data_IF_537462676876
#
_entry.id   IF_537462676876
#
_cell.length_a   1.000
_cell.length_b   1.000
_cell.length_c   1.000
_cell.angle_alpha   90.00
_cell.angle_beta   90.00
_cell.angle_gamma   90.00
#
_symmetry.space_group_name_H-M   'P 1'
#
loop_
_entity.id
_entity.type
_entity.pdbx_description
1 polymer ?
#
# COMPACT_ATOMS: atom_id res chain seq x y z
N UNK A 1 3.16 -3.53 -25.14
CA UNK A 1 2.20 -2.66 -25.05
C UNK A 1 2.61 -1.72 -23.93
N UNK A 2 2.80 -0.01 -24.27
CA UNK A 2 2.65 0.41 -23.17
C UNK A 2 2.10 0.60 -22.23
N UNK A 3 2.84 0.57 -20.88
CA UNK A 3 2.24 0.80 -19.88
C UNK A 3 1.38 2.08 -19.63
N UNK A 4 -0.09 1.74 -19.25
CA UNK A 4 -0.80 2.70 -18.87
C UNK A 4 -0.08 3.63 -17.41
N UNK A 5 -0.14 4.08 -18.01
CA UNK A 5 0.38 5.27 -16.44
C UNK A 5 -0.95 5.91 -15.78
N UNK A 6 -1.70 5.40 -15.06
CA UNK A 6 -2.85 6.20 -14.10
C UNK A 6 -2.64 7.20 -13.99
N UNK A 7 -3.27 8.43 -13.91
CA UNK A 7 -3.53 9.34 -13.23
C UNK A 7 -3.65 9.46 -11.77
N UNK A 8 -2.84 10.30 -11.34
CA UNK A 8 -2.76 9.86 -9.49
C UNK A 8 -3.63 10.83 -9.13
N UNK A 9 -4.70 10.17 -8.35
CA UNK A 9 -5.79 11.16 -7.59
C UNK A 9 -5.02 10.92 -6.32
N UNK A 10 -4.64 12.68 -5.67
CA UNK A 10 -4.26 12.76 -4.35
C UNK A 10 -5.39 12.93 -3.28
N UNK A 11 -5.71 11.65 -2.20
CA UNK A 11 -6.74 11.82 -1.77
C UNK A 11 -6.68 12.14 -0.17
N UNK A 12 -7.05 13.17 0.35
CA UNK A 12 -7.04 13.92 1.49
C UNK A 12 -8.25 13.47 2.16
N UNK A 13 -7.90 12.96 3.35
CA UNK A 13 -8.89 12.25 4.50
C UNK A 13 -9.40 14.14 5.34
N UNK A 14 -10.66 14.27 4.57
CA UNK A 14 -11.59 15.04 5.72
C UNK A 14 -11.88 15.17 7.41
N UNK A 15 -10.89 15.81 7.59
CA UNK A 15 -11.21 15.95 9.61
C UNK A 15 -12.78 16.26 9.98
N UNK A 16 -13.34 15.10 10.20
CA UNK A 16 -13.97 15.61 11.25
C UNK A 16 -14.87 16.08 11.51
N UNK A 17 -15.76 17.09 11.86
CA UNK A 17 -15.82 17.97 13.09
C UNK A 17 -15.67 17.32 14.60
N UNK A 18 -14.82 18.12 15.47
CA UNK A 18 -14.85 17.60 16.57
C UNK A 18 -15.74 18.21 16.93
N UNK A 19 -16.53 17.25 17.99
CA UNK A 19 -18.26 18.00 18.55
C UNK A 19 -17.36 18.38 19.61
N UNK A 20 -17.87 20.05 20.46
CA UNK A 20 -17.19 20.66 21.59
C UNK A 20 -18.08 19.98 22.65
N UNK A 21 -16.45 19.42 23.28
CA UNK A 21 -16.72 19.28 24.76
C UNK A 21 -17.30 20.45 25.63
N UNK A 22 -18.90 19.67 26.63
CA UNK A 22 -18.98 20.75 27.32
C UNK A 22 -18.31 21.23 28.67
N UNK A 23 -18.11 22.08 29.47
CA UNK A 23 -17.48 21.89 30.31
C UNK A 23 -18.66 22.16 31.47
N UNK A 24 -18.53 21.02 31.92
CA UNK A 24 -19.37 20.98 33.68
C UNK A 24 -18.76 22.24 34.53
N UNK A 25 -20.11 22.92 34.99
CA UNK A 25 -20.11 24.01 36.56
C UNK A 25 -19.65 23.40 37.72
N UNK A 26 -18.56 23.32 38.30
CA UNK A 26 -18.95 22.81 40.04
C UNK A 26 -18.23 24.04 40.62
N UNK A 27 -19.11 24.25 41.49
CA UNK A 27 -18.27 25.83 42.34
C UNK A 27 -18.11 25.29 43.59
N UNK A 28 -17.03 26.05 44.63
CA UNK A 28 -16.90 25.92 46.05
C UNK A 28 -15.66 25.98 46.66
N UNK A 29 -14.81 27.21 46.85
CA UNK A 29 -14.45 28.21 47.69
C UNK A 29 -12.82 27.65 48.23
N UNK A 30 -12.12 29.12 47.90
CA UNK A 30 -11.05 29.80 48.89
C UNK A 30 -10.12 28.66 50.21
N UNK A 31 -9.13 28.72 50.26
CA UNK A 31 -8.22 29.41 51.24
C UNK A 31 -6.35 29.28 50.78
N UNK A 32 -6.04 30.70 50.74
CA UNK A 32 -4.61 30.92 51.18
C UNK A 32 -3.36 30.20 50.77
N UNK A 33 -2.18 30.83 50.02
CA UNK A 33 -0.91 30.61 49.49
C UNK A 33 0.13 30.38 51.21
N UNK A 34 1.13 30.01 50.84
CA UNK A 34 2.68 30.83 50.08
C UNK A 34 3.56 29.93 49.30
N UNK A 35 4.31 30.23 48.30
CA UNK A 35 5.65 30.19 48.06
C UNK A 35 6.09 29.30 47.72
N UNK A 36 6.47 29.11 46.36
CA UNK A 36 8.01 28.65 45.57
C UNK A 36 8.05 27.50 44.76
N UNK A 37 8.10 27.89 43.30
CA UNK A 37 8.80 27.82 42.60
C UNK A 37 8.86 28.25 41.32
N UNK A 38 9.34 29.19 40.49
CA UNK A 38 9.22 29.82 39.20
C UNK A 38 9.89 28.56 38.28
N UNK A 39 9.53 27.15 37.74
CA UNK A 39 9.46 26.40 36.86
C UNK A 39 9.39 27.20 36.00
N UNK A 40 10.35 27.95 35.43
CA UNK A 40 10.60 27.82 33.65
C UNK A 40 10.10 27.00 32.77
N UNK A 41 8.46 27.12 32.38
CA UNK A 41 8.09 26.28 30.91
C UNK A 41 8.43 26.72 30.05
N UNK A 42 9.62 25.60 29.76
CA UNK A 42 10.26 25.74 27.98
C UNK A 42 9.44 25.44 27.92
N UNK A 43 8.81 26.23 26.34
CA UNK A 43 7.56 26.25 25.61
C UNK A 43 8.25 25.43 24.96
N UNK A 44 6.88 24.10 24.78
CA UNK A 44 7.31 23.07 24.18
C UNK A 44 6.80 23.76 22.88
N UNK A 45 8.23 23.34 21.84
CA UNK A 45 8.21 23.95 20.29
C UNK A 45 6.81 23.29 19.91
N UNK A 46 5.67 23.54 19.69
CA UNK A 46 4.49 22.95 18.91
C UNK A 46 5.22 22.98 17.52
N UNK A 47 5.96 21.73 17.30
CA UNK A 47 6.36 21.16 15.75
C UNK A 47 4.66 20.65 15.27
N UNK A 48 4.22 22.29 14.60
CA UNK A 48 3.14 22.08 13.72
C UNK A 48 4.11 20.66 12.23
N UNK A 49 3.63 19.76 12.80
CA UNK A 49 4.05 18.32 11.99
C UNK A 49 2.50 18.87 10.94
N UNK A 50 2.68 19.43 9.83
CA UNK A 50 1.57 18.82 8.69
C UNK A 50 1.09 17.78 8.45
N UNK A 51 0.39 18.02 8.91
CA UNK A 51 -0.72 16.09 8.53
C UNK A 51 0.19 15.59 7.35
N UNK A 52 0.78 14.29 7.52
CA UNK A 52 1.62 13.54 6.57
C UNK A 52 0.19 13.06 5.66
N UNK A 53 0.72 13.45 4.38
CA UNK A 53 -0.75 13.29 3.21
C UNK A 53 0.22 12.08 2.77
N UNK A 54 -0.47 10.87 3.33
CA UNK A 54 -1.07 8.80 2.51
C UNK A 54 -1.45 9.89 1.46
N UNK A 55 -0.65 9.25 0.25
CA UNK A 55 -0.90 9.25 -1.36
C UNK A 55 -1.32 7.54 -1.49
N UNK A 56 -2.34 7.21 -2.07
CA UNK A 56 -2.46 5.92 -2.79
C UNK A 56 -2.52 6.15 -3.97
N UNK A 57 -1.38 5.16 -4.39
CA UNK A 57 -0.66 4.85 -6.07
C UNK A 57 -1.58 3.71 -6.41
N UNK A 58 -1.84 3.66 -7.96
CA UNK A 58 -2.54 2.32 -8.07
C UNK A 58 -2.41 1.81 -10.04
N UNK A 59 -1.61 0.97 -9.89
CA UNK A 59 -1.21 0.74 -11.52
C UNK A 59 -1.23 -0.79 -11.42
N UNK A 60 -1.31 -1.46 -12.91
CA UNK A 60 -1.30 -2.47 -13.07
C UNK A 60 -0.89 -2.86 -14.53
N UNK A 61 -0.60 -4.39 -15.08
CA UNK A 61 0.08 -4.44 -16.48
C UNK A 61 1.40 -3.92 -16.49
N UNK A 62 2.21 -3.52 -15.63
CA UNK A 62 3.56 -3.42 -16.10
C UNK A 62 4.48 -4.46 -16.74
N UNK A 63 4.15 -5.26 -16.71
CA UNK A 63 4.96 -6.47 -17.27
C UNK A 63 6.58 -6.35 -17.19
N UNK A 64 6.97 -6.13 -16.34
CA UNK A 64 8.57 -6.02 -16.06
C UNK A 64 9.57 -7.06 -16.55
N UNK A 65 9.18 -7.32 -17.68
CA UNK A 65 10.15 -8.25 -18.05
C UNK A 65 10.57 -7.93 -19.14
N UNK A 66 11.25 -6.27 -19.90
CA UNK A 66 11.95 -5.38 -20.28
C UNK A 66 12.48 -4.39 -19.63
N UNK A 67 13.28 -3.53 -19.94
CA UNK A 67 14.43 -2.93 -19.50
C UNK A 67 13.89 -1.32 -19.00
N UNK A 68 12.71 -1.32 -20.06
CA UNK A 68 12.05 0.23 -19.99
C UNK A 68 11.11 -0.07 -19.47
N UNK A 69 10.59 -1.24 -19.36
CA UNK A 69 9.29 -1.62 -17.97
C UNK A 69 9.69 -1.32 -16.48
N UNK A 70 10.68 -2.11 -16.12
CA UNK A 70 12.13 -2.18 -14.95
C UNK A 70 12.62 -0.72 -14.63
N UNK A 71 12.28 0.08 -15.23
CA UNK A 71 13.11 1.61 -15.71
C UNK A 71 11.60 2.68 -14.93
N UNK A 72 10.36 2.32 -15.62
CA UNK A 72 8.98 2.43 -14.91
C UNK A 72 8.69 2.42 -13.57
N UNK A 73 9.00 1.07 -13.08
CA UNK A 73 8.86 0.54 -11.54
C UNK A 73 9.95 1.15 -11.09
N UNK A 74 11.30 1.61 -10.91
CA UNK A 74 11.82 2.26 -10.48
C UNK A 74 12.19 3.69 -10.32
N UNK A 75 11.53 4.28 -11.37
CA UNK A 75 10.52 5.74 -11.51
C UNK A 75 10.06 5.83 -10.35
N UNK A 76 8.72 5.58 -10.61
CA UNK A 76 7.69 5.07 -9.61
C UNK A 76 7.98 4.87 -8.40
N UNK A 77 9.22 3.92 -8.09
CA UNK A 77 9.28 4.09 -6.62
C UNK A 77 10.09 4.66 -6.28
N UNK A 78 10.82 5.85 -6.86
CA UNK A 78 11.87 6.79 -6.46
C UNK A 78 10.91 7.88 -6.19
N UNK A 79 9.68 7.82 -6.70
CA UNK A 79 8.56 9.05 -6.38
C UNK A 79 7.98 9.02 -5.19
N UNK A 80 7.58 7.47 -4.14
CA UNK A 80 7.01 6.96 -3.46
C UNK A 80 7.81 7.99 -2.04
N UNK A 81 6.75 7.84 -0.99
CA UNK A 81 7.55 7.75 0.37
C UNK A 81 6.49 6.50 1.24
N UNK A 82 7.08 6.34 2.64
CA UNK A 82 7.05 5.85 3.29
C UNK A 82 5.66 5.85 3.88
N UNK A 83 5.10 6.66 3.96
CA UNK A 83 3.64 7.02 3.95
C UNK A 83 2.96 6.58 2.90
N UNK A 84 3.08 6.15 1.73
CA UNK A 84 2.21 5.92 0.74
C UNK A 84 1.75 4.40 0.48
N UNK A 85 1.10 4.15 -0.10
CA UNK A 85 0.08 3.03 -0.09
C UNK A 85 0.20 2.67 -1.79
N UNK A 86 0.74 1.46 -2.57
CA UNK A 86 0.54 0.77 -3.73
C UNK A 86 -0.08 0.06 -3.96
N UNK A 87 -1.39 0.65 -5.20
CA UNK A 87 -2.41 -0.31 -5.17
C UNK A 87 -1.90 -1.37 -6.64
N UNK A 88 -1.12 -2.48 -6.78
CA UNK A 88 -0.67 -3.24 -7.99
C UNK A 88 -1.80 -4.72 -8.34
N UNK A 89 -2.21 -4.17 -9.25
CA UNK A 89 -3.80 -4.75 -9.58
C UNK A 89 -3.17 -5.69 -11.15
N UNK A 90 -1.86 -6.77 -10.99
CA UNK A 90 -1.72 -7.80 -11.45
C UNK A 90 -1.02 -7.47 -12.83
N UNK A 91 -0.73 -8.65 -13.29
CA UNK A 91 0.51 -8.57 -14.54
C UNK A 91 1.72 -8.04 -14.54
N UNK A 92 1.97 -8.37 -13.41
CA UNK A 92 3.44 -7.56 -12.96
C UNK A 92 4.57 -8.57 -14.02
N UNK A 93 4.15 -10.08 -13.86
CA UNK A 93 5.55 -10.72 -14.84
C UNK A 93 4.89 -12.05 -14.83
N UNK A 94 5.61 -12.78 -16.01
CA UNK A 94 5.40 -14.25 -15.84
C UNK A 94 6.47 -15.19 -15.48
N UNK A 95 7.25 -14.00 -15.20
CA UNK A 95 8.61 -14.49 -14.51
C UNK A 95 8.78 -14.40 -13.08
N UNK A 96 9.08 -15.54 -12.45
CA UNK A 96 9.36 -15.50 -10.34
C UNK A 96 9.68 -14.42 -10.32
N UNK A 97 11.16 -14.67 -11.17
CA UNK A 97 12.55 -13.41 -10.29
C UNK A 97 11.77 -12.18 -10.45
N UNK A 98 11.49 -11.96 -11.45
CA UNK A 98 11.08 -10.54 -12.10
C UNK A 98 9.67 -9.98 -11.34
N UNK A 99 8.97 -11.23 -10.47
CA UNK A 99 7.97 -10.80 -9.57
C UNK A 99 8.79 -10.29 -8.37
N UNK A 100 9.25 -11.38 -8.02
CA UNK A 100 10.14 -10.92 -6.66
C UNK A 100 10.85 -10.07 -6.47
N UNK A 101 11.91 -9.41 -7.93
CA UNK A 101 12.33 -8.39 -8.00
C UNK A 101 11.69 -7.27 -7.46
N UNK A 102 10.29 -7.10 -8.59
CA UNK A 102 9.09 -5.91 -8.16
C UNK A 102 8.29 -5.85 -6.74
N UNK A 103 8.48 -7.16 -6.15
CA UNK A 103 7.87 -6.89 -4.95
C UNK A 103 9.03 -6.29 -3.96
N UNK A 104 10.45 -6.61 -4.28
CA UNK A 104 11.45 -6.03 -3.18
C UNK A 104 11.69 -4.60 -3.54
N UNK A 105 11.38 -4.45 -4.63
CA UNK A 105 11.44 -2.74 -4.95
C UNK A 105 10.18 -1.93 -4.78
N UNK A 106 9.29 -2.38 -4.41
CA UNK A 106 8.21 -1.70 -4.25
C UNK A 106 8.02 -1.33 -2.74
N UNK A 107 8.20 -2.36 -1.93
CA UNK A 107 7.95 -2.86 -0.22
C UNK A 107 9.04 -2.14 0.23
N UNK A 108 10.46 -1.71 -0.83
CA UNK A 108 11.69 -0.65 0.13
C UNK A 108 11.26 0.79 -0.38
N UNK A 109 10.06 1.33 -0.46
CA UNK A 109 9.77 2.59 -1.25
C UNK A 109 8.83 2.85 -0.94
N UNK A 110 7.47 2.12 -0.70
CA UNK A 110 6.26 2.10 -0.11
C UNK A 110 6.20 2.06 1.05
N UNK A 111 5.22 2.44 1.79
CA UNK A 111 4.98 2.33 3.22
C UNK A 111 3.68 0.87 2.90
N UNK A 112 2.97 0.74 2.30
CA UNK A 112 2.41 -0.48 1.88
C UNK A 112 2.16 -1.15 0.87
N UNK A 113 2.50 -2.12 0.28
CA UNK A 113 2.24 -2.61 -1.42
C UNK A 113 0.95 -3.96 -1.18
N UNK A 114 -0.37 -3.51 -2.04
CA UNK A 114 -1.30 -4.70 -2.10
C UNK A 114 -1.11 -4.97 -3.57
N UNK A 115 -1.88 -6.45 -3.34
CA UNK A 115 -0.93 -6.99 -4.36
C UNK A 115 -2.50 -7.99 -4.92
N UNK A 116 -2.58 -8.19 -6.14
CA UNK A 116 -3.27 -9.38 -6.77
C UNK A 116 -2.77 -9.75 -7.66
N UNK A 117 -2.83 -11.50 -7.88
CA UNK A 117 -2.02 -11.85 -9.23
C UNK A 117 -3.06 -11.40 -10.08
N UNK A 118 -2.68 -11.05 -11.84
CA UNK A 118 -3.40 -11.30 -12.85
C UNK A 118 -3.27 -12.76 -13.50
N UNK A 119 -3.49 -12.84 -14.90
CA UNK A 119 -3.40 -14.41 -15.43
C UNK A 119 -1.98 -14.16 -16.00
N UNK A 120 -1.36 -13.40 -15.99
CA UNK A 120 -0.02 -13.91 -16.83
C UNK A 120 1.14 -14.24 -15.77
N UNK A 121 1.01 -13.70 -14.53
CA UNK A 121 1.49 -14.56 -13.60
C UNK A 121 1.43 -16.10 -13.70
N UNK A 122 0.42 -16.53 -13.95
CA UNK A 122 -0.02 -17.68 -13.70
C UNK A 122 0.40 -18.81 -15.15
N UNK A 123 1.07 -18.17 -15.74
CA UNK A 123 1.76 -18.79 -17.02
C UNK A 123 2.77 -19.57 -16.73
N UNK A 124 2.72 -20.85 -16.77
CA UNK A 124 3.77 -21.67 -16.82
C UNK A 124 4.51 -22.25 -17.67
N UNK A 125 5.65 -21.70 -17.24
CA UNK A 125 6.93 -21.88 -18.72
C UNK A 125 8.02 -22.57 -18.23
N UNK A 126 8.64 -23.34 -19.39
CA UNK A 126 8.95 -24.47 -19.08
C UNK A 126 10.37 -24.04 -17.99
N UNK A 127 10.74 -23.37 -17.43
CA UNK A 127 11.74 -23.24 -16.44
C UNK A 127 11.15 -23.21 -15.48
N UNK A 128 9.51 -22.90 -15.27
CA UNK A 128 8.57 -23.44 -13.62
C UNK A 128 8.67 -24.71 -13.81
N UNK A 129 8.82 -25.28 -14.81
CA UNK A 129 8.70 -26.92 -14.64
C UNK A 129 9.87 -27.70 -14.46
N UNK A 130 11.28 -26.94 -14.70
CA UNK A 130 12.59 -27.40 -14.19
C UNK A 130 12.60 -27.34 -13.15
N UNK A 131 12.07 -25.88 -12.51
CA UNK A 131 11.95 -26.13 -10.91
C UNK A 131 10.96 -26.87 -9.93
N UNK A 132 10.20 -27.53 -10.68
CA UNK A 132 8.80 -28.44 -9.69
C UNK A 132 7.26 -28.12 -10.23
N UNK A 133 7.19 -26.55 -10.51
CA UNK A 133 6.27 -25.68 -10.39
C UNK A 133 5.17 -26.57 -12.14
N UNK A 134 4.58 -27.21 -11.96
CA UNK A 134 4.13 -28.04 -13.46
C UNK A 134 2.44 -27.50 -13.35
N UNK A 135 1.77 -26.69 -13.00
CA UNK A 135 0.64 -25.92 -12.77
C UNK A 135 0.48 -24.69 -12.39
N UNK A 136 -0.56 -24.09 -12.78
CA UNK A 136 -0.77 -22.27 -12.78
C UNK A 136 -1.51 -22.12 -10.88
N UNK A 137 -1.72 -23.51 -10.35
CA UNK A 137 -2.10 -23.65 -9.00
C UNK A 137 -0.63 -23.30 -8.15
N UNK A 138 0.16 -24.38 -8.11
CA UNK A 138 1.58 -24.78 -7.61
C UNK A 138 1.96 -23.12 -7.91
N UNK A 139 1.97 -22.54 -9.18
CA UNK A 139 2.87 -21.28 -9.17
C UNK A 139 2.32 -19.83 -8.90
N UNK A 140 0.46 -20.31 -8.30
CA UNK A 140 -0.11 -19.18 -8.08
C UNK A 140 0.56 -19.31 -6.07
N UNK A 141 0.87 -20.25 -5.57
CA UNK A 141 1.25 -20.29 -4.00
C UNK A 141 2.47 -20.06 -3.88
N UNK A 142 3.59 -20.15 -5.17
CA UNK A 142 4.90 -19.35 -4.57
C UNK A 142 4.59 -17.87 -5.03
N UNK A 143 3.52 -17.38 -5.62
CA UNK A 143 3.51 -15.77 -5.49
C UNK A 143 3.17 -15.11 -3.93
N UNK A 144 1.75 -16.54 -3.92
CA UNK A 144 1.80 -15.77 -2.59
C UNK A 144 2.58 -15.99 -1.39
N UNK A 145 3.41 -16.86 -1.31
CA UNK A 145 4.65 -16.90 -0.83
C UNK A 145 5.64 -15.93 -0.91
N UNK A 146 5.95 -15.46 -1.84
CA UNK A 146 6.34 -13.73 -2.10
C UNK A 146 5.62 -12.92 -1.24
N UNK A 147 4.52 -12.65 -1.86
CA UNK A 147 4.00 -11.89 -1.21
C UNK A 147 3.95 -12.21 0.53
N UNK A 148 3.90 -13.15 1.14
CA UNK A 148 3.99 -13.05 2.18
C UNK A 148 5.78 -12.88 2.79
N UNK A 149 6.32 -13.14 2.39
CA UNK A 149 8.21 -12.48 2.36
C UNK A 149 8.25 -11.16 2.63
N UNK A 150 7.37 -10.76 1.16
CA UNK A 150 8.21 -9.35 0.99
C UNK A 150 6.62 -8.64 1.93
N UNK A 151 6.00 -8.55 2.63
CA UNK A 151 4.81 -8.18 3.62
C UNK A 151 4.43 -7.19 2.51
N UNK A 152 3.83 -8.01 1.52
CA UNK A 152 2.83 -7.59 0.32
C UNK A 152 1.24 -7.99 0.63
N UNK A 153 0.68 -7.04 1.09
CA UNK A 153 -1.09 -7.12 1.45
C UNK A 153 -1.72 -8.19 -0.15
N UNK A 154 -2.50 -8.85 0.24
CA UNK A 154 -3.31 -10.10 -0.69
C UNK A 154 -4.84 -9.78 0.24
N UNK A 155 -5.45 -9.37 1.68
CA UNK A 155 -6.47 -9.62 2.46
C UNK A 155 -7.02 -8.14 2.50
N UNK A 156 -8.22 -7.99 2.77
CA UNK A 156 -9.40 -6.87 2.79
C UNK A 156 -8.59 -6.20 4.00
N UNK A 157 -8.51 -5.22 4.05
CA UNK A 157 -8.16 -4.35 5.26
C UNK A 157 -8.99 -2.76 5.48
N UNK A 158 -8.62 -2.13 6.54
CA UNK A 158 -9.16 -0.57 6.26
C UNK A 158 -8.61 0.46 7.12
N UNK A 159 -8.33 0.92 5.45
CA UNK A 159 -7.09 1.86 5.68
C UNK A 159 -7.58 3.25 6.24
N UNK A 160 -6.33 3.66 7.00
CA UNK A 160 -6.71 4.49 7.83
C UNK A 160 -7.87 4.79 8.49
N UNK A 161 -8.94 4.14 8.76
CA UNK A 161 -9.92 3.83 9.92
C UNK A 161 -11.06 4.57 8.80
N UNK A 162 -11.07 4.92 7.50
CA UNK A 162 -11.88 5.77 6.56
C UNK A 162 -12.44 4.97 5.19
N UNK A 163 -11.50 4.18 4.70
CA UNK A 163 -11.44 3.44 3.29
C UNK A 163 -11.74 1.85 3.12
N UNK A 164 -12.14 0.89 3.29
CA UNK A 164 -11.82 -0.16 2.68
C UNK A 164 -11.46 -0.63 1.55
N UNK A 165 -9.72 -1.42 1.68
CA UNK A 165 -9.23 -2.10 0.30
C UNK A 165 -9.00 -3.72 0.31
N UNK A 166 -9.82 -4.23 -0.58
CA UNK A 166 -10.49 -5.39 -0.75
C UNK A 166 -9.47 -5.96 -1.60
N UNK A 167 -8.57 -6.43 -1.98
CA UNK A 167 -7.74 -6.97 -3.04
C UNK A 167 -8.59 -8.77 -3.28
N UNK A 168 -9.53 -8.79 -4.42
CA UNK A 168 -10.21 -9.60 -5.25
C UNK A 168 -8.97 -10.58 -6.01
N UNK A 169 -8.79 -11.96 -5.37
CA UNK A 169 -8.80 -12.70 -6.01
C UNK A 169 -9.51 -13.45 -6.86
N UNK A 170 -9.59 -13.07 -7.95
CA UNK A 170 -11.07 -13.72 -8.86
C UNK A 170 -10.18 -13.96 -10.14
N UNK A 171 -11.35 -15.29 -10.72
CA UNK A 171 -10.82 -15.37 -12.46
C UNK A 171 -12.26 -15.11 -12.98
N UNK A 172 -12.04 -15.27 -14.50
CA UNK A 172 -12.78 -15.30 -15.29
C UNK A 172 -13.49 -16.57 -15.26
N UNK A 173 -15.05 -16.56 -15.92
CA UNK A 173 -15.70 -17.80 -15.82
C UNK A 173 -16.11 -18.21 -17.54
N UNK A 174 -16.13 -18.75 -17.86
CA UNK A 174 -16.26 -19.51 -19.41
C UNK A 174 -17.16 -19.09 -20.05
N UNK A 175 -18.29 -19.19 -19.14
CA UNK A 175 -19.68 -18.33 -19.86
C UNK A 175 -19.74 -16.58 -20.22
N UNK A 176 -18.78 -16.03 -20.16
CA UNK A 176 -18.14 -14.63 -20.69
C UNK A 176 -17.49 -15.03 -21.94
N UNK A 177 -16.78 -16.08 -22.05
CA UNK A 177 -15.57 -16.36 -23.22
C UNK A 177 -16.93 -16.84 -24.42
N UNK A 178 -17.87 -15.73 -25.36
CA UNK A 178 -18.62 -15.60 -26.41
C UNK A 178 -18.18 -16.10 -27.62
N UNK A 179 -16.64 -15.76 -27.82
CA UNK A 179 -15.73 -15.74 -29.38
C UNK A 179 -15.46 -17.19 -29.59
#
# INVERSE_FOLDING_TARGET
MPAILARFATWTPSVAPTLPTQPSHMHGRSRQSPAKRLCMASAATQSTTEPRVCRVWAVSDLHVDTPANKDCLREMSAGATVDDVLLFAGDASDKLENVEWAFQTLASAFGMVVYVPGNHELWVRPVDRARGLHDSAAKLDQIQGLCREYDVRTRPFLLHGTAWVVPLLSWHHASWDRE
#
